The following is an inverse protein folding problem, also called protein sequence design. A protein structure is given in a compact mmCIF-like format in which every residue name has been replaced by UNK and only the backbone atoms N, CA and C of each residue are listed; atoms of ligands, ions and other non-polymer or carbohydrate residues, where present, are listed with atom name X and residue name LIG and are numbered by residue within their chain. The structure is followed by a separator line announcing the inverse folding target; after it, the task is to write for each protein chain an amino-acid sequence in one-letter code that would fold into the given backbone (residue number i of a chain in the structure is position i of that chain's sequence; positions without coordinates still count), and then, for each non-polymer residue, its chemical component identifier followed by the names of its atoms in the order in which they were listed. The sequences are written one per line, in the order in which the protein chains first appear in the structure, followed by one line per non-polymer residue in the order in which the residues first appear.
data_IF_103098002802
#
_entry.id   IF_103098002802
#
_cell.length_a   1.000
_cell.length_b   1.000
_cell.length_c   1.000
_cell.angle_alpha   90.00
_cell.angle_beta   90.00
_cell.angle_gamma   90.00
#
_symmetry.space_group_name_H-M   'P 1'
#
loop_
_entity.id
_entity.type
_entity.pdbx_description
1 polymer ?
#
# COMPACT_ATOMS: atom_id res chain seq x y z
N UNK A 1 5.59 6.59 -21.24
CA UNK A 1 6.12 5.74 -20.92
C UNK A 1 5.22 4.64 -19.78
N UNK A 2 5.21 5.07 -18.39
CA UNK A 2 3.88 4.37 -17.75
C UNK A 2 2.89 4.67 -18.05
N UNK A 3 2.23 5.60 -18.52
CA UNK A 3 0.79 5.36 -18.84
C UNK A 3 0.52 4.82 -20.29
N UNK A 4 1.62 4.23 -21.71
CA UNK A 4 1.39 4.04 -22.44
C UNK A 4 1.48 2.47 -22.06
N UNK A 5 1.80 2.18 -21.25
CA UNK A 5 2.32 0.47 -20.61
C UNK A 5 1.07 -0.08 -20.12
N UNK A 6 0.66 1.07 -18.84
CA UNK A 6 -0.05 0.39 -17.72
C UNK A 6 -1.65 0.81 -18.16
N UNK A 7 -2.39 2.16 -19.14
CA UNK A 7 -3.07 2.71 -19.15
C UNK A 7 -3.46 3.47 -18.09
N UNK A 8 -2.50 3.66 -17.23
CA UNK A 8 -2.64 4.63 -15.77
C UNK A 8 -1.82 5.59 -16.04
N UNK A 9 -2.23 6.95 -15.30
CA UNK A 9 -1.69 8.13 -15.04
C UNK A 9 -1.22 8.43 -13.67
N UNK A 10 -0.18 8.22 -13.84
CA UNK A 10 1.13 7.95 -12.54
C UNK A 10 1.67 9.64 -12.55
N UNK A 11 2.11 9.83 -11.06
CA UNK A 11 2.58 10.76 -10.74
C UNK A 11 3.66 10.61 -9.71
N UNK A 12 4.58 11.41 -9.59
CA UNK A 12 5.53 11.23 -8.24
C UNK A 12 4.75 12.24 -7.50
N UNK A 13 4.58 13.74 -8.07
CA UNK A 13 3.76 14.79 -7.32
C UNK A 13 2.13 15.20 -7.70
N UNK A 14 1.55 14.95 -6.48
CA UNK A 14 0.04 14.74 -6.65
C UNK A 14 -0.11 15.71 -5.53
N UNK A 15 -1.16 17.03 -5.88
CA UNK A 15 -2.00 18.24 -5.33
C UNK A 15 -0.83 18.99 -4.35
N UNK A 16 -0.16 19.01 -4.47
CA UNK A 16 0.97 19.20 -4.25
C UNK A 16 1.81 18.37 -2.74
N UNK A 17 1.84 17.03 -3.00
CA UNK A 17 2.45 16.43 -2.14
C UNK A 17 3.26 15.30 -2.99
N UNK A 18 4.28 14.45 -2.48
CA UNK A 18 5.26 13.39 -2.85
C UNK A 18 5.55 12.64 -1.79
N UNK A 19 5.86 11.69 -2.06
CA UNK A 19 6.81 10.20 -1.46
C UNK A 19 8.15 10.71 -0.84
N UNK A 20 8.58 10.22 0.32
CA UNK A 20 9.99 10.41 0.59
C UNK A 20 11.22 9.85 -0.32
N UNK A 21 10.65 8.47 -0.88
CA UNK A 21 11.12 7.69 -1.72
C UNK A 21 9.94 6.95 -2.63
N UNK A 22 10.44 7.54 -4.32
CA UNK A 22 9.71 6.89 -5.59
C UNK A 22 10.56 5.32 -5.68
N UNK A 23 11.43 5.20 -5.91
CA UNK A 23 12.43 3.80 -5.68
C UNK A 23 12.58 3.65 -4.05
N UNK A 24 12.71 2.34 -4.09
CA UNK A 24 13.06 1.91 -2.77
C UNK A 24 13.00 0.18 -2.77
N UNK A 25 13.60 -0.15 -1.60
CA UNK A 25 12.80 -1.55 -1.05
C UNK A 25 11.58 -1.51 -0.43
N UNK A 26 11.08 -2.54 -0.78
CA UNK A 26 9.73 -2.91 -0.52
C UNK A 26 10.07 -4.57 0.17
N UNK A 27 9.43 -4.31 1.10
CA UNK A 27 9.36 -5.91 2.20
C UNK A 27 7.79 -6.85 2.31
N UNK A 28 7.92 -7.54 2.43
CA UNK A 28 6.80 -8.40 2.98
C UNK A 28 6.30 -8.17 4.11
N UNK A 29 5.20 -7.94 4.46
CA UNK A 29 4.38 -7.17 5.36
C UNK A 29 3.32 -8.09 5.77
N UNK A 30 2.76 -8.24 6.92
CA UNK A 30 1.59 -9.06 7.51
C UNK A 30 0.27 -8.58 7.35
N UNK A 31 -0.97 -9.06 7.45
CA UNK A 31 -2.46 -8.87 7.41
C UNK A 31 -2.53 -7.60 8.16
N UNK A 32 -3.34 -6.52 7.89
CA UNK A 32 -3.68 -5.81 8.82
C UNK A 32 -5.13 -6.06 9.31
N UNK A 33 -5.36 -5.63 10.61
CA UNK A 33 -6.81 -5.65 11.29
C UNK A 33 -7.82 -4.91 10.35
N UNK A 34 -8.61 -5.44 10.22
CA UNK A 34 -9.84 -4.94 8.97
C UNK A 34 -10.80 -4.08 10.13
N UNK A 35 -11.00 -4.79 11.01
CA UNK A 35 -11.81 -4.13 12.29
C UNK A 35 -12.07 -4.91 13.71
N UNK A 36 -12.85 -4.66 14.40
CA UNK A 36 -12.51 -5.09 15.67
C UNK A 36 -12.71 -6.59 16.37
N UNK A 37 -12.24 -7.43 16.20
CA UNK A 37 -12.71 -8.94 16.08
C UNK A 37 -12.31 -9.57 14.96
N UNK A 38 -11.31 -9.12 13.72
CA UNK A 38 -10.81 -9.68 12.88
C UNK A 38 -9.98 -10.75 12.90
N UNK A 39 -9.90 -11.54 12.40
CA UNK A 39 -8.59 -12.68 12.72
C UNK A 39 -7.93 -13.11 11.30
N UNK A 40 -7.03 -13.87 11.35
CA UNK A 40 -6.24 -14.49 10.02
C UNK A 40 -6.58 -15.33 9.68
N UNK A 41 -8.07 -16.28 10.03
CA UNK A 41 -8.52 -17.05 9.59
C UNK A 41 -9.60 -16.30 8.76
N UNK A 42 -10.44 -15.32 8.50
CA UNK A 42 -11.02 -14.51 7.74
C UNK A 42 -10.19 -13.86 6.67
N UNK A 43 -9.27 -13.93 6.89
CA UNK A 43 -8.41 -13.67 5.72
C UNK A 43 -8.01 -15.10 4.64
N UNK A 44 -8.64 -14.51 3.33
CA UNK A 44 -9.06 -14.93 2.38
C UNK A 44 -7.35 -16.16 1.67
N UNK A 45 -6.31 -14.85 1.62
CA UNK A 45 -5.47 -15.52 0.76
C UNK A 45 -4.09 -15.17 1.83
N UNK A 46 -2.82 -16.29 1.41
CA UNK A 46 -1.48 -15.78 1.96
C UNK A 46 -1.69 -15.75 3.31
N UNK A 47 -2.26 -16.36 4.37
CA UNK A 47 -2.68 -16.54 5.77
C UNK A 47 -1.24 -17.10 6.33
N UNK A 48 0.03 -17.72 5.86
CA UNK A 48 1.15 -17.53 6.31
C UNK A 48 2.00 -16.02 6.55
N UNK A 49 1.09 -15.20 5.98
CA UNK A 49 2.13 -13.67 6.02
C UNK A 49 1.48 -13.53 8.27
N UNK A 50 0.72 -14.10 8.43
CA UNK A 50 0.44 -13.72 10.02
C UNK A 50 -0.78 -12.49 10.06
N UNK A 51 -1.05 -12.14 11.16
CA UNK A 51 -1.48 -10.99 11.45
C UNK A 51 -0.84 -10.03 12.58
N UNK A 52 -0.60 -8.43 11.92
CA UNK A 52 -0.12 -7.34 12.79
C UNK A 52 -0.69 -7.45 14.09
N UNK A 53 0.86 -7.28 15.20
CA UNK A 53 0.35 -7.56 16.72
C UNK A 53 -0.41 -6.24 16.61
N UNK A 54 -0.49 -4.85 16.24
CA UNK A 54 -0.92 -3.17 15.88
C UNK A 54 -1.67 -3.30 15.12
N UNK A 55 -2.34 -2.44 15.07
CA UNK A 55 -3.55 -1.41 14.06
C UNK A 55 -1.96 -1.03 12.90
N UNK A 56 -2.95 -0.96 11.37
CA UNK A 56 -2.40 0.22 10.92
C UNK A 56 -2.44 1.47 11.28
N UNK A 57 -1.48 2.82 10.91
CA UNK A 57 -1.27 3.55 10.99
C UNK A 57 -2.66 4.49 10.95
N UNK A 58 -3.60 4.26 10.20
CA UNK A 58 -5.08 4.71 9.73
C UNK A 58 -6.31 3.67 10.81
N UNK A 59 -5.34 3.12 11.54
CA UNK A 59 -6.71 2.07 12.47
C UNK A 59 -7.05 0.87 11.79
N UNK A 60 -8.37 0.60 11.91
CA UNK A 60 -9.27 -0.23 11.49
C UNK A 60 -9.88 0.32 10.40
N UNK A 61 -10.31 -0.81 9.25
CA UNK A 61 -10.71 -0.31 8.13
C UNK A 61 -11.91 -0.05 7.87
N UNK A 62 -12.86 -0.93 8.91
CA UNK A 62 -14.37 -0.93 9.12
C UNK A 62 -14.14 -0.71 10.80
N UNK A 63 -15.64 -0.01 11.02
CA UNK A 63 -15.78 -0.29 12.40
C UNK A 63 -16.33 -1.27 12.95
N UNK A 64 -16.53 -2.16 12.40
CA UNK A 64 -17.18 -3.37 13.24
C UNK A 64 -17.30 -4.19 11.49
N UNK A 65 -17.59 -5.67 11.90
CA UNK A 65 -18.04 -6.53 10.51
C UNK A 65 -19.23 -6.07 9.89
N UNK A 66 -19.95 -6.09 10.77
CA UNK A 66 -21.82 -4.96 9.59
C UNK A 66 -21.58 -4.37 8.87
N UNK A 67 -20.25 -3.69 8.97
CA UNK A 67 -19.85 -2.05 8.23
C UNK A 67 -18.37 -2.44 7.33
N UNK A 68 -17.88 -3.44 7.43
CA UNK A 68 -17.14 -4.45 6.87
C UNK A 68 -17.66 -4.16 4.93
N UNK A 69 -16.83 -3.44 4.45
CA UNK A 69 -17.41 -3.59 2.94
C UNK A 69 -16.18 -4.14 2.12
N UNK A 70 -16.65 -4.52 0.27
CA UNK A 70 -15.78 -4.65 -0.15
C UNK A 70 -14.47 -4.03 -0.87
N UNK A 71 -14.96 -2.93 -0.70
CA UNK A 71 -13.95 -1.88 -0.27
C UNK A 71 -12.80 -1.57 0.56
N UNK A 72 -13.20 -1.74 2.21
CA UNK A 72 -12.74 -2.31 3.02
C UNK A 72 -11.58 -3.20 2.74
N UNK A 73 -12.57 -4.57 2.45
CA UNK A 73 -11.70 -5.64 1.95
C UNK A 73 -10.25 -5.14 0.93
N UNK A 74 -10.69 -4.39 -0.27
CA UNK A 74 -9.80 -4.35 -1.52
C UNK A 74 -8.56 -3.24 -1.02
N UNK A 75 -9.23 -2.28 0.24
CA UNK A 75 -7.66 -2.16 0.79
C UNK A 75 -6.80 -2.37 1.35
N UNK A 76 -7.28 -3.38 2.34
CA UNK A 76 -6.40 -3.94 3.17
C UNK A 76 -6.09 -5.18 2.36
N UNK A 77 -6.46 -6.04 1.31
CA UNK A 77 -5.81 -6.86 0.80
C UNK A 77 -4.95 -5.85 -0.30
N UNK A 78 -5.05 -4.91 -0.93
CA UNK A 78 -4.02 -4.23 -1.67
C UNK A 78 -3.05 -2.96 -0.94
N UNK A 79 -2.71 -3.27 0.46
CA UNK A 79 -1.89 -1.98 0.95
C UNK A 79 -0.96 -2.02 1.22
N UNK A 80 -0.14 -0.82 0.51
CA UNK A 80 1.30 -0.50 1.35
C UNK A 80 1.53 -0.11 2.28
N UNK A 81 2.66 0.09 2.86
CA UNK A 81 2.68 0.78 4.30
C UNK A 81 4.24 1.67 3.32
N UNK A 82 4.14 2.99 3.34
CA UNK A 82 4.95 4.04 3.14
C UNK A 82 5.67 5.18 4.52
N UNK A 83 6.62 5.54 4.30
CA UNK A 83 7.58 6.43 5.50
C UNK A 83 6.78 7.58 5.66
N UNK A 84 5.63 8.17 5.63
CA UNK A 84 5.03 9.42 6.13
C UNK A 84 5.71 9.85 7.10
N UNK A 85 6.16 9.04 8.11
CA UNK A 85 6.40 9.58 9.80
C UNK A 85 8.24 10.33 9.37
N UNK A 86 8.33 9.73 8.40
CA UNK A 86 9.50 10.87 7.47
C UNK A 86 9.79 12.00 6.61
N UNK A 87 8.01 12.13 6.89
CA UNK A 87 7.88 13.68 5.89
C UNK A 87 8.68 14.26 7.00
N UNK A 88 8.91 15.83 6.32
CA UNK A 88 9.42 16.89 6.64
C UNK A 88 8.50 17.68 7.67
N UNK A 89 7.47 17.84 7.30
CA UNK A 89 6.20 18.85 7.95
C UNK A 89 4.95 17.62 8.90
N UNK A 90 5.67 16.61 8.62
CA UNK A 90 4.47 15.37 9.26
C UNK A 90 4.19 15.52 10.73
N UNK A 91 5.08 16.56 11.48
CA UNK A 91 4.43 16.54 12.62
C UNK A 91 3.53 18.20 12.92
N UNK A 92 4.25 19.06 11.93
CA UNK A 92 3.50 20.06 11.77
C UNK A 92 1.86 20.37 11.37
N UNK A 93 1.85 19.78 10.48
CA UNK A 93 0.58 19.70 9.41
C UNK A 93 -0.38 17.98 9.46
N UNK A 94 0.08 17.18 11.02
CA UNK A 94 -0.25 15.71 10.53
C UNK A 94 -1.37 15.81 10.37
N UNK A 95 -2.58 16.56 10.91
CA UNK A 95 -3.92 15.56 10.10
C UNK A 95 -4.60 16.02 8.81
N UNK A 96 -3.93 17.12 8.00
CA UNK A 96 -3.87 17.17 6.83
C UNK A 96 -3.21 16.24 6.06
N UNK A 97 -2.05 16.29 6.46
CA UNK A 97 -0.94 15.04 5.57
C UNK A 97 -1.74 13.49 5.98
N UNK A 98 -2.03 12.77 7.36
CA UNK A 98 -2.74 12.03 7.52
C UNK A 98 -3.87 11.53 6.67
N UNK A 99 -4.98 12.61 6.53
CA UNK A 99 -6.37 12.38 5.56
C UNK A 99 -6.22 12.44 3.96
N UNK A 100 -5.13 13.24 3.82
CA UNK A 100 -4.67 12.85 2.24
C UNK A 100 -3.74 11.83 1.55
N UNK A 101 -3.18 11.51 2.54
CA UNK A 101 -1.97 9.73 2.59
C UNK A 101 -3.15 8.62 2.65
N UNK A 102 -3.85 8.86 3.65
CA UNK A 102 -4.65 7.45 3.85
C UNK A 102 -5.67 7.26 2.77
N UNK A 103 -5.46 6.24 2.38
CA UNK A 103 -6.40 5.18 1.25
C UNK A 103 -5.71 5.91 0.23
N UNK A 104 -4.71 6.93 -0.06
CA UNK A 104 -4.43 7.26 -1.34
C UNK A 104 -3.97 6.11 -2.43
N UNK A 105 -4.29 6.01 -3.52
CA UNK A 105 -3.72 5.26 -4.55
C UNK A 105 -2.71 5.44 -4.84
N UNK A 106 -1.79 4.14 -5.24
CA UNK A 106 -0.64 4.15 -5.64
C UNK A 106 -0.48 3.32 -6.79
N UNK A 107 0.34 3.66 -7.90
CA UNK A 107 0.98 2.46 -8.78
C UNK A 107 1.94 2.11 -8.45
N UNK A 108 2.16 0.93 -8.04
CA UNK A 108 3.62 0.19 -7.59
C UNK A 108 4.37 -0.86 -8.87
N UNK A 109 5.37 -0.89 -9.00
CA UNK A 109 6.01 -1.32 -10.33
C UNK A 109 7.16 -2.35 -9.64
N UNK A 110 7.48 -3.23 -10.04
CA UNK A 110 8.86 -4.35 -9.91
C UNK A 110 9.41 -4.04 -10.99
N UNK A 111 10.76 -3.23 -10.97
CA UNK A 111 11.32 -2.92 -12.09
C UNK A 111 12.26 -3.79 -12.94
N UNK A 112 12.17 -5.13 -11.95
CA UNK A 112 12.81 -6.37 -12.50
C UNK A 112 12.14 -6.75 -13.20
N UNK A 113 10.57 -7.08 -13.52
CA UNK A 113 10.19 -8.08 -14.34
C UNK A 113 8.93 -7.08 -15.00
N UNK A 114 8.58 -5.68 -14.22
CA UNK A 114 7.56 -5.05 -14.92
C UNK A 114 6.23 -5.52 -14.41
N UNK A 115 5.79 -6.08 -13.55
CA UNK A 115 4.54 -6.49 -12.66
C UNK A 115 4.33 -5.20 -12.27
N UNK A 116 3.07 -5.02 -12.16
CA UNK A 116 2.27 -3.73 -11.61
C UNK A 116 1.44 -4.12 -10.87
N UNK A 117 0.75 -3.17 -9.59
CA UNK A 117 -0.17 -3.59 -8.71
C UNK A 117 -0.84 -2.42 -8.28
N UNK A 118 -2.14 -2.04 -8.75
CA UNK A 118 -2.48 -0.96 -7.94
C UNK A 118 -2.75 -1.34 -6.77
N UNK A 119 -2.24 0.01 -5.44
CA UNK A 119 -2.54 -0.40 -4.31
C UNK A 119 -2.98 0.95 -3.51
N UNK A 120 -3.71 0.71 -1.99
CA UNK A 120 -3.66 2.35 -1.28
C UNK A 120 -2.45 2.18 -0.66
N UNK A 121 -2.00 3.56 0.01
CA UNK A 121 -1.45 3.45 1.41
C UNK A 121 -1.84 3.26 2.58
N UNK A 122 -1.88 2.35 3.16
CA UNK A 122 -3.00 1.81 4.56
C UNK A 122 -2.38 1.78 5.27
N UNK A 123 -0.93 2.22 5.95
CA UNK A 123 0.07 2.17 6.80
C UNK A 123 1.08 3.31 6.88
N UNK A 124 1.19 3.37 7.74
CA UNK A 124 3.18 4.45 7.74
C UNK A 124 4.27 2.96 8.68
N UNK A 125 5.14 3.56 7.66
CA UNK A 125 6.30 2.65 7.94
C UNK A 125 6.79 1.87 6.79
N UNK A 126 7.87 1.20 7.08
CA UNK A 126 8.61 0.70 7.73
C UNK A 126 9.58 1.85 8.13
N UNK A 127 10.39 1.49 9.15
CA UNK A 127 11.39 2.60 10.33
C UNK A 127 12.57 2.22 8.95
N UNK A 128 12.99 3.21 9.15
CA UNK A 128 14.27 3.91 8.66
C UNK A 128 15.37 2.46 8.46
N UNK A 129 15.80 2.17 9.59
CA UNK A 129 16.62 1.21 10.41
C UNK A 129 16.43 -0.25 9.03
N UNK A 130 14.99 -0.50 8.75
CA UNK A 130 14.85 -1.81 8.42
C UNK A 130 16.03 -1.67 7.24
N UNK A 131 15.86 -0.61 6.69
CA UNK A 131 16.90 -0.32 4.78
C UNK A 131 15.59 -0.89 4.17
N UNK A 132 14.59 -0.75 4.53
CA UNK A 132 12.93 -0.83 3.47
C UNK A 132 12.58 0.55 3.66
N UNK A 133 12.05 0.83 2.38
CA UNK A 133 11.44 2.18 2.21
C UNK A 133 10.07 2.04 1.94
N UNK A 134 9.83 0.40 1.54
CA UNK A 134 7.92 0.42 1.60
C UNK A 134 8.17 -1.13 2.22
N UNK A 135 6.75 -1.16 2.41
CA UNK A 135 6.02 -2.26 3.34
C UNK A 135 5.11 -2.68 2.12
N UNK A 136 5.06 -4.17 1.30
CA UNK A 136 3.39 -4.61 0.69
C UNK A 136 2.62 -5.58 1.40
N UNK A 137 1.22 -5.67 1.17
CA UNK A 137 0.20 -6.55 1.74
C UNK A 137 1.36 -7.58 1.02
N UNK A 138 0.67 -8.60 1.47
CA UNK A 138 1.01 -9.93 1.20
C UNK A 138 0.58 -10.41 -0.89
N UNK A 139 -0.97 -9.71 -1.22
CA UNK A 139 -1.08 -10.03 -2.12
C UNK A 139 -0.44 -8.57 -3.25
N UNK A 140 -0.60 -7.57 -2.27
CA UNK A 140 0.91 -6.81 -3.40
C UNK A 140 2.35 -7.32 -3.69
N UNK A 141 2.80 -8.26 -2.88
CA UNK A 141 4.22 -9.09 -2.80
C UNK A 141 4.09 -10.09 -3.69
N UNK A 142 3.03 -10.53 -4.02
CA UNK A 142 2.63 -11.42 -4.46
C UNK A 142 2.10 -11.38 -5.84
N UNK A 143 1.27 -10.03 -6.55
CA UNK A 143 1.09 -9.70 -7.43
C UNK A 143 2.29 -9.19 -8.28
N UNK A 144 3.80 -8.55 -7.32
CA UNK A 144 4.52 -8.10 -7.71
C UNK A 144 5.77 -9.74 -7.87
N UNK A 145 5.46 -10.66 -7.73
CA UNK A 145 6.52 -11.37 -7.66
C UNK A 145 7.43 -11.26 -6.65
N UNK A 146 7.33 -10.61 -5.53
CA UNK A 146 8.49 -10.80 -3.88
C UNK A 146 7.75 -11.51 -3.19
N UNK A 147 6.59 -12.24 -3.26
CA UNK A 147 6.25 -13.16 -1.98
C UNK A 147 7.16 -14.17 -1.99
N UNK A 148 8.44 -14.72 -2.77
CA UNK A 148 8.74 -15.99 -2.62
C UNK A 148 10.17 -15.40 -2.05
N UNK A 149 11.26 -15.87 -1.43
CA UNK A 149 12.72 -16.29 -1.65
C UNK A 149 12.66 -14.99 -0.45
N UNK A 150 13.60 -14.14 -1.10
CA UNK A 150 13.99 -12.87 0.68
C UNK A 150 12.72 -12.17 0.93
N UNK A 151 11.47 -12.89 0.13
CA UNK A 151 10.49 -11.36 0.79
C UNK A 151 10.76 -9.81 0.35
N UNK A 152 11.49 -9.62 -0.06
CA UNK A 152 12.33 -7.91 -0.47
C UNK A 152 12.81 -7.97 -2.24
N UNK A 153 12.26 -6.76 -2.08
CA UNK A 153 12.76 -6.51 -3.88
C UNK A 153 12.52 -4.95 -4.14
N UNK A 154 13.34 -4.34 -5.08
CA UNK A 154 13.08 -2.97 -5.67
C UNK A 154 11.70 -2.84 -5.84
N UNK A 155 11.02 -1.91 -6.14
CA UNK A 155 10.08 -1.17 -6.32
C UNK A 155 9.78 0.46 -6.66
N UNK A 156 9.07 0.38 -7.55
CA UNK A 156 8.79 1.68 -8.18
C UNK A 156 7.36 2.29 -7.44
N UNK A 157 7.22 3.66 -6.98
CA UNK A 157 6.04 3.95 -6.51
C UNK A 157 5.16 5.33 -7.15
N UNK A 158 4.68 5.56 -7.38
CA UNK A 158 4.07 6.96 -7.43
C UNK A 158 2.47 7.02 -7.70
N UNK A 159 2.06 7.76 -7.21
CA UNK A 159 0.66 8.32 -7.33
C UNK A 159 -0.26 8.11 -8.49
N UNK A 160 -1.28 7.33 -8.08
CA UNK A 160 -2.49 7.44 -9.31
C UNK A 160 -3.22 8.64 -9.48
N UNK A 161 -3.40 9.15 -10.62
CA UNK A 161 -4.08 10.35 -10.16
C UNK A 161 -5.61 9.90 -10.85
N UNK A 162 -6.37 9.58 -9.96
CA UNK A 162 -7.33 9.04 -10.05
C UNK A 162 -9.17 9.86 -9.72
N UNK A 163 -9.08 11.00 -10.02
CA UNK A 163 -10.13 12.08 -9.48
C UNK A 163 -11.13 11.57 -9.05
N UNK A 164 -11.75 10.65 -10.10
CA UNK A 164 -12.77 10.28 -10.43
C UNK A 164 -13.66 8.66 -9.11
N UNK A 165 -12.18 8.34 -8.83
CA UNK A 165 -11.98 7.17 -8.23
C UNK A 165 -12.54 5.72 -8.77
N UNK A 166 -11.92 5.59 -10.30
CA UNK A 166 -12.68 4.62 -11.29
C UNK A 166 -11.27 3.83 -11.59
N UNK A 167 -10.05 3.82 -11.28
CA UNK A 167 -8.99 2.71 -11.19
C UNK A 167 -9.33 1.60 -10.05
N UNK A 168 -9.72 0.67 -10.53
CA UNK A 168 -9.23 -0.30 -9.50
C UNK A 168 -8.63 -0.69 -8.94
N UNK A 169 -8.13 -1.61 -7.48
CA UNK A 169 -6.98 -2.21 -7.20
C UNK A 169 -6.99 -3.39 -7.52
N UNK A 170 -5.81 -3.70 -7.07
CA UNK A 170 -4.66 -5.41 -8.09
C UNK A 170 -3.98 -5.33 -8.80
N UNK A 171 -3.77 -6.37 -9.45
CA UNK A 171 -2.59 -6.54 -10.37
C UNK A 171 -3.04 -5.54 -11.96
N UNK A 172 -2.06 -4.82 -12.38
CA UNK A 172 -2.77 -4.43 -13.69
C UNK A 172 -1.82 -5.55 -14.88
N UNK A 173 -2.88 -5.77 -15.72
CA UNK A 173 -2.80 -6.36 -16.79
C UNK A 173 -2.07 -5.55 -18.10
N UNK A 174 -1.40 -5.68 -18.81
CA UNK A 174 -1.40 -4.72 -19.93
C UNK A 174 -1.18 -6.37 -21.29
#
# INVERSE_FOLDING_TARGET
MVKEHTGITAKAYLEGQSLNHHLGYMGFEQHLKRYPGDSLAQHDEIQEAGMAPGLGAWGYFARDANQFTTKDYLNEKYYVAVQTLYLENWNQDFAELRDWYKNRKVLVINPVNGKAVVAVIGDAGPAEWTGKQFGGSPEVMQALDLHLGPRKGATLLLFVDDPDNRIPLGPVNY
#
